data_IF_708252202554
#
_entry.id   IF_708252202554
#
_cell.length_a   1.000
_cell.length_b   1.000
_cell.length_c   1.000
_cell.angle_alpha   90.00
_cell.angle_beta   90.00
_cell.angle_gamma   90.00
#
_symmetry.space_group_name_H-M   'P 1'
#
loop_
_entity.id
_entity.type
_entity.pdbx_description
1 polymer ?
#
# COMPACT_ATOMS: atom_id res chain seq x y z
N UNK A 1 8.30 -10.49 12.31
CA UNK A 1 9.02 -9.71 13.21
C UNK A 1 9.53 -10.23 14.75
N UNK A 2 11.03 -10.00 14.52
CA UNK A 2 11.95 -9.07 14.01
C UNK A 2 12.41 -9.54 12.54
N UNK A 3 12.75 -8.96 11.75
CA UNK A 3 13.22 -9.38 10.35
C UNK A 3 14.84 -10.01 10.72
N UNK A 4 14.86 -11.21 10.28
CA UNK A 4 16.35 -11.57 9.99
C UNK A 4 17.40 -11.46 8.57
N UNK A 5 16.44 -11.36 8.03
CA UNK A 5 16.93 -11.18 5.95
C UNK A 5 16.02 -9.68 5.70
N UNK A 6 16.43 -9.21 4.65
CA UNK A 6 15.75 -8.13 4.01
C UNK A 6 15.63 -8.43 2.78
N UNK A 7 14.57 -8.59 1.75
CA UNK A 7 14.14 -8.81 0.86
C UNK A 7 14.98 -8.02 -0.62
N UNK A 8 14.96 -6.88 -0.09
CA UNK A 8 15.68 -6.14 -1.28
C UNK A 8 15.04 -5.29 -2.20
N UNK A 9 15.08 -4.96 -3.14
CA UNK A 9 14.80 -4.28 -4.36
C UNK A 9 14.20 -5.15 -5.22
N UNK A 10 15.63 -6.35 -4.99
CA UNK A 10 15.37 -7.56 -5.59
C UNK A 10 14.03 -8.19 -5.68
N UNK A 11 13.55 -8.14 -4.93
CA UNK A 11 12.35 -9.25 -4.94
C UNK A 11 11.58 -8.23 -5.13
N UNK A 12 11.24 -7.14 -5.36
CA UNK A 12 10.30 -6.22 -5.47
C UNK A 12 10.18 -6.09 -7.15
N UNK A 13 11.25 -5.87 -7.64
CA UNK A 13 11.34 -6.18 -8.88
C UNK A 13 11.00 -7.60 -9.65
N UNK A 14 11.26 -8.69 -9.11
CA UNK A 14 10.92 -9.86 -9.45
C UNK A 14 8.95 -10.22 -8.71
N UNK A 15 8.77 -10.26 -7.99
CA UNK A 15 7.05 -10.20 -8.01
C UNK A 15 6.13 -8.64 -8.96
N UNK A 16 7.08 -7.34 -8.64
CA UNK A 16 5.90 -7.22 -9.66
C UNK A 16 6.30 -7.71 -11.29
N UNK A 17 7.34 -8.32 -11.85
CA UNK A 17 7.60 -8.47 -12.98
C UNK A 17 6.41 -9.76 -13.16
N UNK A 18 6.53 -10.99 -12.08
CA UNK A 18 5.89 -12.12 -12.03
C UNK A 18 4.52 -12.16 -12.26
N UNK A 19 4.04 -10.59 -11.20
CA UNK A 19 2.37 -10.09 -11.23
C UNK A 19 2.02 -10.09 -12.95
N UNK A 20 2.66 -8.84 -13.57
CA UNK A 20 2.79 -8.16 -15.06
C UNK A 20 2.44 -9.30 -15.74
N UNK A 21 3.66 -10.17 -15.73
CA UNK A 21 3.66 -11.41 -17.16
C UNK A 21 2.11 -12.03 -17.26
N UNK A 22 2.08 -12.55 -15.59
CA UNK A 22 0.76 -13.60 -15.50
C UNK A 22 -0.61 -12.68 -15.88
N UNK A 23 -0.51 -11.38 -15.70
CA UNK A 23 -1.68 -10.47 -15.86
C UNK A 23 -1.77 -10.69 -17.43
N UNK A 24 -1.14 -9.87 -18.14
CA UNK A 24 -0.58 -10.16 -19.40
C UNK A 24 -0.86 -10.73 -20.37
N UNK A 25 -0.42 -12.27 -19.86
CA UNK A 25 -0.64 -13.75 -20.84
C UNK A 25 -2.07 -14.15 -20.31
N UNK A 26 -2.26 -13.97 -18.83
CA UNK A 26 -3.72 -14.25 -18.90
C UNK A 26 -4.78 -13.52 -19.55
N UNK A 27 -4.50 -12.41 -19.75
CA UNK A 27 -5.60 -11.58 -20.21
C UNK A 27 -6.44 -10.81 -19.07
N UNK A 28 -5.85 -10.95 -17.65
CA UNK A 28 -6.81 -10.59 -16.92
C UNK A 28 -5.71 -9.40 -16.31
N UNK A 29 -5.40 -8.63 -16.46
CA UNK A 29 -5.07 -7.30 -16.56
C UNK A 29 -5.37 -6.19 -15.70
N UNK A 30 -6.78 -6.46 -16.27
CA UNK A 30 -7.62 -5.23 -15.35
C UNK A 30 -8.25 -5.80 -13.75
N UNK A 31 -8.24 -7.57 -13.52
CA UNK A 31 -8.61 -7.97 -12.55
C UNK A 31 -7.72 -8.04 -11.57
N UNK A 32 -6.42 -8.20 -12.30
CA UNK A 32 -4.94 -8.08 -11.60
C UNK A 32 -4.72 -6.50 -10.83
N UNK A 33 -5.24 -5.59 -11.31
CA UNK A 33 -5.23 -4.07 -11.28
C UNK A 33 -5.99 -3.67 -10.16
N UNK A 34 -7.35 -4.54 -9.87
CA UNK A 34 -7.71 -4.26 -9.06
C UNK A 34 -7.78 -4.95 -7.67
N UNK A 35 -7.00 -6.26 -8.02
CA UNK A 35 -5.93 -6.45 -6.61
C UNK A 35 -4.82 -5.38 -6.40
N UNK A 36 -4.34 -4.86 -6.91
CA UNK A 36 -3.34 -3.84 -6.56
C UNK A 36 -3.42 -2.38 -6.14
N UNK A 37 -5.06 -2.81 -5.84
CA UNK A 37 -5.73 -1.27 -5.30
C UNK A 37 -5.18 -0.59 -4.18
N UNK A 38 -4.69 -1.23 -3.01
CA UNK A 38 -4.00 -0.91 -2.27
C UNK A 38 -2.66 -0.02 -2.81
N UNK A 39 -1.64 -0.66 -3.47
CA UNK A 39 -0.21 -0.53 -3.97
C UNK A 39 -0.86 0.99 -4.65
N UNK A 40 -1.50 0.69 -5.78
CA UNK A 40 -2.43 2.38 -6.43
C UNK A 40 -2.67 3.10 -5.39
N UNK A 41 -3.47 3.29 -4.33
CA UNK A 41 -3.47 4.20 -3.53
C UNK A 41 -2.37 4.87 -2.85
N UNK A 42 -1.52 3.98 -2.33
CA UNK A 42 -0.09 4.33 -2.10
C UNK A 42 0.83 5.30 -3.14
N UNK A 43 0.53 4.75 -4.53
CA UNK A 43 1.54 5.57 -5.35
C UNK A 43 0.32 6.54 -5.31
N UNK A 44 -0.55 7.02 -5.64
CA UNK A 44 -1.50 8.38 -6.06
C UNK A 44 -0.90 9.25 -5.02
N UNK A 45 -1.04 8.58 -3.63
CA UNK A 45 -0.42 9.27 -2.44
C UNK A 45 0.36 9.94 -2.29
N UNK A 46 1.36 8.67 -2.75
CA UNK A 46 3.03 9.39 -2.84
C UNK A 46 3.26 10.29 -4.32
N UNK A 47 2.43 10.38 -5.16
CA UNK A 47 2.52 11.15 -6.03
C UNK A 47 2.89 12.72 -6.12
N UNK A 48 2.43 13.65 -5.44
CA UNK A 48 3.63 14.87 -4.99
C UNK A 48 4.92 14.74 -4.67
N UNK A 49 5.05 13.97 -3.90
CA UNK A 49 6.55 14.00 -3.42
C UNK A 49 7.39 13.31 -4.58
N UNK A 50 6.63 11.75 -5.34
CA UNK A 50 7.59 11.61 -6.03
C UNK A 50 7.98 12.51 -7.33
N UNK A 51 7.44 13.24 -7.76
CA UNK A 51 7.32 14.22 -8.66
C UNK A 51 8.22 15.35 -8.58
N UNK A 52 8.63 15.22 -7.42
CA UNK A 52 8.87 16.27 -6.45
C UNK A 52 8.33 17.65 -6.09
N UNK A 53 7.43 17.91 -6.68
CA UNK A 53 6.33 18.65 -6.13
C UNK A 53 6.21 19.56 -4.88
N UNK A 54 6.55 18.78 -3.91
CA UNK A 54 7.06 18.50 -2.31
C UNK A 54 8.24 17.71 -2.15
N UNK A 55 9.19 18.96 -1.47
CA UNK A 55 10.04 17.95 -0.93
C UNK A 55 10.29 16.18 -0.39
N UNK A 56 11.11 15.56 -1.20
CA UNK A 56 11.11 14.30 -1.12
C UNK A 56 12.37 13.54 0.15
N UNK A 57 12.48 13.39 1.20
CA UNK A 57 12.88 12.91 2.01
C UNK A 57 13.78 11.35 1.33
N UNK A 58 15.12 11.09 1.16
CA UNK A 58 15.73 9.85 0.79
C UNK A 58 14.84 8.50 1.13
N UNK A 59 14.41 8.76 2.83
CA UNK A 59 13.63 7.61 3.24
C UNK A 59 12.11 8.17 4.22
N UNK A 60 11.04 7.17 3.80
CA UNK A 60 9.62 8.08 3.87
C UNK A 60 9.12 6.63 4.65
N UNK A 61 9.67 5.77 5.35
CA UNK A 61 9.62 4.88 6.61
C UNK A 61 8.94 5.58 7.99
N UNK A 62 8.28 5.30 8.73
CA UNK A 62 8.06 5.80 10.01
C UNK A 62 9.30 5.51 10.88
N UNK A 63 8.65 6.12 11.80
CA UNK A 63 10.42 6.78 12.86
C UNK A 63 10.23 5.99 13.85
N UNK A 64 11.30 5.04 14.39
CA UNK A 64 11.20 4.41 15.50
C UNK A 64 11.22 5.08 17.34
N UNK A 65 10.22 5.45 18.27
CA UNK A 65 10.67 5.56 19.35
C UNK A 65 10.90 4.62 20.10
N UNK A 66 12.05 4.52 20.57
CA UNK A 66 12.77 3.58 21.62
C UNK A 66 12.37 3.97 23.06
N UNK A 67 11.36 4.56 22.88
CA UNK A 67 11.13 4.69 24.56
C UNK A 67 9.91 4.45 24.53
N UNK A 68 8.87 4.78 23.65
CA UNK A 68 7.27 3.75 23.62
C UNK A 68 7.11 2.52 23.10
N UNK A 69 8.42 1.90 21.83
CA UNK A 69 8.21 0.80 21.44
C UNK A 69 7.57 0.74 19.79
N UNK A 70 7.16 2.08 19.97
CA UNK A 70 6.16 2.54 18.72
C UNK A 70 6.95 2.65 17.57
N UNK A 71 6.09 2.79 16.14
CA UNK A 71 6.27 4.01 15.04
C UNK A 71 5.39 5.25 14.70
N UNK A 72 6.24 5.96 14.86
CA UNK A 72 5.71 7.79 14.63
C UNK A 72 5.48 8.23 13.64
N UNK A 73 4.97 8.54 12.80
CA UNK A 73 4.95 9.03 11.36
C UNK A 73 6.01 9.88 11.44
N UNK A 74 6.96 9.98 10.34
CA UNK A 74 7.67 10.59 9.99
C UNK A 74 7.52 12.14 8.96
N UNK A 75 7.79 13.04 9.27
CA UNK A 75 7.53 14.37 8.59
C UNK A 75 8.37 14.14 7.25
N UNK A 76 7.82 15.16 6.34
CA UNK A 76 8.21 15.17 5.01
C UNK A 76 9.62 16.40 5.22
N UNK A 77 9.73 17.52 5.90
CA UNK A 77 10.66 18.12 5.97
C UNK A 77 11.54 18.16 7.67
N UNK A 78 12.78 18.43 8.39
CA UNK A 78 12.80 18.75 9.37
C UNK A 78 12.26 19.87 9.99
N UNK A 79 11.77 20.71 9.10
CA UNK A 79 11.35 22.32 9.75
C UNK A 79 9.27 22.01 9.46
N UNK A 80 9.14 20.92 8.88
CA UNK A 80 7.41 20.96 8.96
C UNK A 80 7.00 20.07 9.44
N UNK A 81 5.68 20.32 9.94
CA UNK A 81 5.13 19.90 10.64
C UNK A 81 3.94 18.40 10.02
N UNK A 82 4.26 18.23 8.69
CA UNK A 82 3.79 17.45 7.79
C UNK A 82 4.53 16.03 7.44
N UNK A 83 2.96 15.43 7.51
CA UNK A 83 3.92 14.11 7.83
C UNK A 83 3.96 13.24 6.46
N UNK A 84 5.13 12.20 5.92
CA UNK A 84 5.31 11.88 5.09
C UNK A 84 3.97 11.14 4.07
N UNK A 85 3.63 11.45 2.74
CA UNK A 85 2.86 11.19 1.80
C UNK A 85 2.91 9.85 1.65
N UNK A 86 2.71 8.61 2.48
CA UNK A 86 2.93 7.14 2.49
C UNK A 86 1.36 6.65 3.19
N UNK A 87 1.03 5.71 2.54
CA UNK A 87 -0.24 4.88 3.41
C UNK A 87 0.23 4.43 4.63
N UNK A 88 1.65 4.15 5.04
CA UNK A 88 2.43 3.75 6.16
C UNK A 88 1.97 4.79 7.10
N UNK A 89 2.27 5.80 6.96
CA UNK A 89 2.27 7.40 7.46
C UNK A 89 1.17 8.00 7.70
N UNK A 90 0.17 7.17 7.11
CA UNK A 90 -1.57 7.76 6.60
C UNK A 90 -2.38 7.14 7.58
N UNK A 91 -1.58 5.72 7.80
CA UNK A 91 -2.40 4.83 8.97
C UNK A 91 -1.47 5.60 10.00
N UNK A 92 -0.64 5.83 10.67
CA UNK A 92 -0.25 6.21 11.55
C UNK A 92 -0.65 7.03 12.07
N UNK A 93 -1.09 8.59 11.65
CA UNK A 93 -1.61 9.94 11.68
C UNK A 93 -3.35 9.31 12.19
N UNK A 94 -4.22 8.20 10.94
CA UNK A 94 -5.21 8.26 11.43
C UNK A 94 -5.48 7.87 12.78
N UNK A 95 -4.85 6.25 13.19
CA UNK A 95 -5.11 5.04 14.31
C UNK A 95 -3.84 5.02 15.29
N UNK A 96 -2.87 6.47 15.15
CA UNK A 96 -2.01 6.67 15.89
C UNK A 96 -0.77 5.86 16.37
N UNK A 97 0.77 6.32 17.09
CA UNK A 97 1.73 5.42 16.55
C UNK A 97 0.89 4.24 17.71
N UNK A 98 1.58 3.23 16.88
CA UNK A 98 1.56 1.99 17.13
C UNK A 98 2.98 0.62 16.89
N UNK A 99 2.69 -0.18 17.52
CA UNK A 99 3.99 -1.34 17.01
C UNK A 99 4.09 -1.96 15.86
N UNK A 100 4.95 -1.88 14.99
CA UNK A 100 5.54 -2.42 13.55
C UNK A 100 4.57 -3.44 13.37
N UNK A 101 4.55 -4.72 14.14
CA UNK A 101 3.64 -5.78 13.87
C UNK A 101 2.19 -5.35 13.80
N UNK A 102 1.81 -4.36 14.44
CA UNK A 102 0.31 -3.86 14.21
C UNK A 102 -0.05 -3.38 13.15
N UNK A 103 0.94 -2.30 12.70
CA UNK A 103 1.20 -1.76 11.28
C UNK A 103 0.78 -2.69 10.07
N UNK A 104 1.79 -3.34 10.06
CA UNK A 104 2.03 -4.36 8.94
C UNK A 104 0.61 -5.36 9.18
N UNK A 105 -0.06 -5.72 10.27
CA UNK A 105 -1.08 -6.36 9.95
C UNK A 105 -2.27 -5.78 9.45
N UNK A 106 -2.65 -4.56 10.16
CA UNK A 106 -3.21 -3.67 9.42
C UNK A 106 -3.41 -3.21 7.76
N UNK A 107 -2.08 -3.42 7.53
CA UNK A 107 -2.17 -3.32 5.86
C UNK A 107 -2.03 -4.45 5.32
N UNK A 108 -1.50 -5.14 5.90
CA UNK A 108 -2.43 -7.07 5.62
C UNK A 108 -4.03 -7.08 5.61
N UNK A 109 -4.38 -6.66 6.14
CA UNK A 109 -5.75 -6.92 6.52
C UNK A 109 -6.44 -5.85 5.17
N UNK A 110 -6.09 -4.75 5.18
CA UNK A 110 -6.44 -3.90 4.54
C UNK A 110 -6.15 -4.09 3.21
N UNK A 111 -5.63 -4.72 2.37
CA UNK A 111 -4.77 -5.63 1.42
C UNK A 111 -6.02 -6.90 1.30
N UNK A 112 -6.19 -7.90 2.13
CA UNK A 112 -6.70 -8.86 2.19
C UNK A 112 -8.62 -8.32 1.66
N UNK A 113 -8.97 -7.25 2.57
CA UNK A 113 -10.11 -6.71 2.21
C UNK A 113 -10.27 -6.10 1.08
N UNK A 114 -9.24 -5.54 0.15
CA UNK A 114 -9.43 -4.91 -0.81
C UNK A 114 -9.34 -6.17 -2.17
N UNK A 115 -8.75 -7.48 -1.42
CA UNK A 115 -8.86 -8.33 -2.36
C UNK A 115 -10.36 -9.18 -2.95
N UNK A 116 -10.80 -9.35 -1.39
CA UNK A 116 -11.99 -9.46 -1.33
C UNK A 116 -13.31 -8.52 -2.03
N UNK A 117 -13.21 -7.22 -1.69
CA UNK A 117 -13.45 -6.52 -2.80
C UNK A 117 -13.53 -6.35 -3.83
N UNK A 118 -12.03 -6.83 -4.61
CA UNK A 118 -12.11 -6.85 -5.79
C UNK A 118 -13.12 -8.18 -6.62
N UNK A 119 -12.46 -9.31 -5.73
CA UNK A 119 -13.66 -10.70 -6.01
C UNK A 119 -14.90 -10.42 -5.55
N UNK A 120 -15.76 -9.83 -4.91
CA UNK A 120 -16.75 -9.40 -5.10
C UNK A 120 -17.40 -8.33 -6.37
N UNK A 121 -16.67 -7.25 -6.62
CA UNK A 121 -16.79 -6.73 -8.25
C UNK A 121 -16.52 -8.06 -9.10
N UNK A 122 -15.89 -8.80 -9.06
CA UNK A 122 -15.68 -9.67 -10.23
C UNK A 122 -16.71 -10.39 -10.66
N UNK A 123 -16.87 -10.94 -9.43
CA UNK A 123 -18.35 -12.09 -9.49
C UNK A 123 -19.91 -11.79 -9.55
N UNK A 124 -19.90 -10.83 -8.73
CA UNK A 124 -21.30 -9.90 -8.24
C UNK A 124 -21.68 -9.64 -9.01
N UNK A 125 -20.85 -7.99 -9.67
CA UNK A 125 -20.87 -7.43 -10.54
C UNK A 125 -21.48 -7.71 -12.14
N UNK A 126 -20.99 -8.96 -11.92
CA UNK A 126 -21.47 -10.01 -13.32
C UNK A 126 -22.86 -10.67 -13.29
N UNK A 127 -22.85 -10.81 -12.28
CA UNK A 127 -24.58 -11.00 -11.40
C UNK A 127 -25.47 -9.93 -12.19
N UNK A 128 -25.19 -8.95 -11.53
CA UNK A 128 -26.42 -7.98 -11.22
C UNK A 128 -26.45 -6.76 -12.71
N UNK A 129 -25.49 -7.09 -13.36
CA UNK A 129 -25.23 -6.35 -14.90
C UNK A 129 -26.05 -7.55 -16.01
N UNK A 130 -26.05 -8.90 -15.42
CA UNK A 130 -26.82 -9.22 -16.74
C UNK A 130 -28.31 -9.82 -16.16
N UNK A 131 -28.57 -9.88 -14.80
CA UNK A 131 -29.96 -9.90 -14.27
C UNK A 131 -30.71 -8.83 -14.71
N UNK A 132 -30.07 -7.57 -14.63
CA UNK A 132 -30.94 -5.64 -15.32
C UNK A 132 -31.08 -5.89 -16.82
N UNK A 133 -30.30 -6.56 -17.60
CA UNK A 133 -30.85 -6.76 -18.89
C UNK A 133 -31.52 -7.84 -19.57
N UNK A 134 -32.56 -8.21 -18.40
CA UNK A 134 -33.93 -9.25 -18.95
C UNK A 134 -35.12 -8.57 -18.78
#
# INVERSE_FOLDING_TARGET
YPSRVFVGDTFCYYAGMTFAVAGILGHFSKTLLLFFAPQILNFIYSIPQLFKIVPCPRHRLPKFNPKTGNLEPSTIAPDSTRANLTMLNLFLVLFGPMPEKRLVQLLLAFQVVSCVAAFGVRYGLSSVFYDVVH
#
